data_IF_525145720639
#
_entry.id   IF_525145720639
#
_cell.length_a   1.000
_cell.length_b   1.000
_cell.length_c   1.000
_cell.angle_alpha   90.00
_cell.angle_beta   90.00
_cell.angle_gamma   90.00
#
_symmetry.space_group_name_H-M   'P 1'
#
loop_
_entity.id
_entity.type
_entity.pdbx_description
1 polymer ?
#
# COMPACT_ATOMS: atom_id res chain seq x y z
N UNK A 1 22.77 1.78 2.83
CA UNK A 1 22.12 1.07 1.34
C UNK A 1 20.39 0.54 1.58
N UNK A 2 19.49 1.25 0.85
CA UNK A 2 18.10 0.45 1.13
C UNK A 2 18.01 -0.88 0.33
N UNK A 3 18.19 -1.93 1.17
CA UNK A 3 17.89 -3.07 0.42
C UNK A 3 16.74 -3.80 0.91
N UNK A 4 15.69 -4.28 0.39
CA UNK A 4 14.86 -5.14 0.73
C UNK A 4 15.43 -6.82 1.20
N UNK A 5 14.25 -7.21 1.88
CA UNK A 5 15.12 -8.53 2.27
C UNK A 5 14.78 -9.75 1.14
N UNK A 6 16.10 -9.95 0.29
CA UNK A 6 15.29 -11.10 -0.89
C UNK A 6 16.26 -10.75 -2.35
N UNK A 7 16.70 -9.16 -2.42
CA UNK A 7 17.16 -8.74 -3.43
C UNK A 7 18.70 -8.93 -3.90
N UNK A 8 19.03 -9.37 -5.31
CA UNK A 8 20.35 -9.67 -5.54
C UNK A 8 21.22 -8.69 -4.61
N UNK A 9 22.93 -8.65 -4.03
CA UNK A 9 23.70 -7.77 -3.72
C UNK A 9 23.47 -6.81 -5.22
N UNK A 10 23.11 -5.39 -4.60
CA UNK A 10 23.41 -4.60 -5.72
C UNK A 10 23.13 -3.65 -6.70
N UNK A 11 21.31 -3.75 -6.48
CA UNK A 11 20.06 -3.46 -6.87
C UNK A 11 19.34 -2.55 -5.81
N UNK A 12 20.30 -1.30 -5.20
CA UNK A 12 19.18 -0.41 -4.57
C UNK A 12 18.13 -0.07 -5.31
N UNK A 13 16.54 0.00 -4.59
CA UNK A 13 15.72 -0.04 -4.86
C UNK A 13 15.95 1.81 -5.33
N UNK A 14 15.16 2.83 -6.09
CA UNK A 14 14.85 3.87 -6.58
C UNK A 14 13.60 4.62 -5.30
N UNK A 15 13.82 5.18 -4.21
CA UNK A 15 13.65 5.47 -2.92
C UNK A 15 12.11 6.79 -4.19
N UNK A 16 12.10 7.21 -5.39
CA UNK A 16 11.58 7.81 -6.15
C UNK A 16 10.71 6.31 -6.88
N UNK A 17 8.99 6.84 -6.29
CA UNK A 17 8.24 6.34 -7.71
C UNK A 17 7.43 7.39 -8.08
N UNK A 18 6.98 7.24 -9.52
CA UNK A 18 6.11 7.67 -10.24
C UNK A 18 4.79 6.72 -9.90
N UNK A 19 3.83 7.64 -9.93
CA UNK A 19 2.13 6.64 -10.00
C UNK A 19 0.89 7.88 -10.62
N UNK A 20 0.39 6.75 -11.39
CA UNK A 20 -0.79 7.61 -12.32
C UNK A 20 -1.97 7.61 -11.99
N UNK A 21 -2.64 8.81 -10.94
CA UNK A 21 -3.42 9.18 -10.53
C UNK A 21 -4.92 8.86 -11.65
N UNK A 22 -5.39 7.88 -11.68
CA UNK A 22 -7.25 7.90 -12.11
C UNK A 22 -7.90 7.93 -11.49
N UNK A 23 -9.37 8.81 -11.03
CA UNK A 23 -9.98 8.51 -10.04
C UNK A 23 -11.68 9.46 -10.60
N UNK A 24 -12.68 9.21 -10.10
CA UNK A 24 -13.73 10.00 -10.63
C UNK A 24 -13.93 9.98 -8.75
N UNK A 25 -15.10 11.13 -9.18
CA UNK A 25 -15.85 11.54 -8.21
C UNK A 25 -17.43 11.68 -8.37
N UNK A 26 -18.38 11.76 -7.49
CA UNK A 26 -19.71 12.16 -7.82
C UNK A 26 -19.91 13.19 -6.41
N UNK A 27 -20.57 14.48 -6.94
CA UNK A 27 -20.78 15.67 -6.21
C UNK A 27 -22.48 15.70 -5.88
N UNK A 28 -22.89 15.61 -5.21
CA UNK A 28 -24.30 15.84 -4.67
C UNK A 28 -24.92 16.78 -4.08
N UNK A 29 -25.86 17.94 -4.31
CA UNK A 29 -26.62 19.03 -3.17
C UNK A 29 -27.44 18.37 -2.62
N UNK A 30 -27.50 18.03 -1.15
CA UNK A 30 -28.78 17.55 -0.67
C UNK A 30 -29.11 18.70 -0.38
N UNK A 31 -28.93 19.78 0.52
CA UNK A 31 -29.56 20.80 0.43
C UNK A 31 -28.84 22.51 0.19
N UNK A 32 -29.57 23.49 0.37
CA UNK A 32 -28.92 24.97 -0.38
C UNK A 32 -27.76 25.03 0.43
N UNK A 33 -27.28 24.43 1.25
CA UNK A 33 -26.24 24.55 2.13
C UNK A 33 -25.30 23.37 2.63
N UNK A 34 -25.86 22.27 1.66
CA UNK A 34 -25.28 21.11 2.44
C UNK A 34 -24.87 20.67 0.91
N UNK A 35 -23.61 20.13 1.19
CA UNK A 35 -23.29 18.87 -0.47
C UNK A 35 -22.40 17.72 0.05
N UNK A 36 -23.05 16.89 -0.78
CA UNK A 36 -21.79 15.17 0.10
C UNK A 36 -20.89 15.29 -1.54
N UNK A 37 -19.99 14.84 -1.25
CA UNK A 37 -18.77 14.19 -2.58
C UNK A 37 -18.48 12.83 -1.94
N UNK A 38 -18.70 11.72 -2.99
CA UNK A 38 -17.69 10.69 -3.12
C UNK A 38 -16.94 10.82 -3.80
N UNK A 39 -15.31 10.33 -3.39
CA UNK A 39 -14.50 9.98 -4.47
C UNK A 39 -13.61 8.75 -4.30
N UNK A 40 -13.23 8.55 -5.70
CA UNK A 40 -12.43 6.99 -5.79
C UNK A 40 -11.20 7.66 -7.22
N UNK A 41 -9.92 6.81 -6.36
CA UNK A 41 -8.94 7.42 -7.15
C UNK A 41 -8.05 5.69 -6.93
N UNK A 42 -7.45 5.39 -7.78
CA UNK A 42 -6.93 4.35 -8.59
C UNK A 42 -5.43 4.91 -8.76
N UNK A 43 -4.61 4.52 -7.65
CA UNK A 43 -3.21 4.81 -8.59
C UNK A 43 -2.16 3.45 -8.42
N UNK A 44 -1.52 3.60 -9.59
CA UNK A 44 -0.94 2.51 -10.18
C UNK A 44 0.78 2.80 -9.77
N UNK A 45 1.18 2.53 -9.04
CA UNK A 45 2.81 2.57 -8.35
C UNK A 45 3.24 1.65 -9.83
N UNK A 46 4.89 2.82 -10.09
CA UNK A 46 5.54 1.77 -10.58
C UNK A 46 6.69 1.35 -9.88
N UNK A 47 6.33 0.63 -8.43
CA UNK A 47 7.23 0.02 -7.98
C UNK A 47 6.47 -1.06 -7.35
N UNK A 48 6.91 -2.49 -7.25
CA UNK A 48 6.44 -3.83 -6.34
C UNK A 48 7.03 -3.55 -5.26
N UNK A 49 7.27 -2.67 -4.58
CA UNK A 49 7.93 -2.62 -3.05
C UNK A 49 6.86 -1.46 -2.22
N UNK A 50 5.83 -1.41 -2.40
CA UNK A 50 4.99 -0.60 -1.09
C UNK A 50 3.98 -1.51 -0.27
N UNK A 51 4.22 -2.82 -0.25
CA UNK A 51 4.03 -3.67 0.61
C UNK A 51 5.65 -4.48 1.31
N UNK A 52 6.47 -4.40 0.30
CA UNK A 52 8.04 -5.22 0.62
C UNK A 52 7.71 -6.36 0.21
N UNK A 53 6.86 -6.85 0.07
CA UNK A 53 6.16 -8.61 -0.86
C UNK A 53 6.15 -8.69 -1.92
N UNK A 54 7.18 -8.78 -2.95
CA UNK A 54 7.09 -9.59 -4.25
C UNK A 54 7.00 -10.83 -4.32
N UNK A 55 8.20 -11.39 -4.18
CA UNK A 55 8.80 -13.08 -4.98
C UNK A 55 8.68 -14.31 -3.62
N UNK A 56 10.12 -14.22 -2.83
CA UNK A 56 9.92 -15.15 -2.23
C UNK A 56 10.57 -14.70 -1.06
N UNK A 57 10.51 -16.13 -0.47
CA UNK A 57 11.38 -15.43 0.76
C UNK A 57 12.94 -15.22 1.36
N UNK A 58 13.35 -14.17 1.62
CA UNK A 58 15.05 -14.50 1.84
C UNK A 58 15.36 -15.54 2.71
N UNK A 59 16.69 -15.70 1.99
CA UNK A 59 17.49 -16.84 2.88
C UNK A 59 18.16 -16.07 4.20
N UNK A 60 17.67 -15.83 5.22
CA UNK A 60 18.07 -15.25 6.67
C UNK A 60 18.96 -16.11 7.09
N UNK A 61 20.18 -16.05 7.90
CA UNK A 61 20.47 -16.79 9.29
C UNK A 61 19.62 -17.07 9.97
N UNK A 62 19.95 -18.40 10.54
CA UNK A 62 18.68 -18.88 11.67
C UNK A 62 18.99 -18.00 13.46
N UNK A 63 18.63 -17.19 13.57
CA UNK A 63 18.48 -16.73 14.91
C UNK A 63 18.46 -15.32 14.89
N UNK A 64 19.08 -14.72 13.69
CA UNK A 64 19.19 -13.18 14.06
C UNK A 64 17.53 -12.20 13.95
N UNK A 65 18.00 -11.42 14.55
CA UNK A 65 16.45 -10.46 14.51
C UNK A 65 15.54 -10.37 13.22
N UNK A 66 16.46 -10.63 12.17
CA UNK A 66 16.41 -10.27 11.24
C UNK A 66 15.01 -11.27 10.63
N UNK A 67 15.66 -12.57 10.74
CA UNK A 67 14.40 -13.61 10.59
C UNK A 67 13.03 -13.70 11.29
N UNK A 68 13.09 -13.38 12.73
CA UNK A 68 12.01 -13.11 13.54
C UNK A 68 11.05 -11.99 13.28
N UNK A 69 11.83 -11.20 12.05
CA UNK A 69 10.70 -9.80 11.94
C UNK A 69 10.63 -10.07 9.92
N UNK A 70 10.71 -11.02 9.71
CA UNK A 70 10.78 -11.23 7.98
C UNK A 70 9.76 -12.19 7.70
N UNK A 71 8.97 -12.88 9.03
CA UNK A 71 8.08 -13.77 9.01
C UNK A 71 7.57 -13.47 10.24
N UNK A 72 6.44 -12.63 10.61
CA UNK A 72 5.53 -12.79 11.84
C UNK A 72 4.69 -13.63 12.10
N UNK A 73 4.09 -14.68 11.05
CA UNK A 73 3.44 -16.02 11.42
C UNK A 73 4.20 -16.83 12.10
N UNK A 74 5.23 -16.55 11.73
CA UNK A 74 6.03 -17.53 13.40
C UNK A 74 6.10 -17.18 14.54
N UNK A 75 5.58 -15.80 14.86
CA UNK A 75 5.40 -15.65 16.37
C UNK A 75 3.82 -16.70 17.00
N UNK A 76 2.83 -17.24 16.29
CA UNK A 76 2.25 -18.11 16.35
C UNK A 76 2.21 -19.54 16.18
N UNK A 77 3.16 -20.22 15.73
CA UNK A 77 2.68 -21.65 15.99
C UNK A 77 2.30 -22.43 17.62
N UNK A 78 0.94 -22.39 17.83
CA UNK A 78 0.50 -22.84 19.04
C UNK A 78 1.33 -24.18 19.55
N UNK A 79 2.13 -24.30 19.38
CA UNK A 79 2.99 -25.55 19.74
C UNK A 79 4.12 -25.70 20.33
N UNK A 80 5.20 -24.34 20.54
CA UNK A 80 5.99 -24.46 21.23
C UNK A 80 7.55 -24.49 20.80
N UNK A 81 7.32 -24.97 19.23
CA UNK A 81 8.93 -25.76 18.72
C UNK A 81 9.21 -24.19 17.83
N UNK A 82 10.57 -23.65 17.96
CA UNK A 82 10.88 -22.52 17.68
C UNK A 82 10.61 -23.10 15.83
N UNK A 83 10.08 -21.85 14.82
CA UNK A 83 9.43 -22.57 13.78
C UNK A 83 11.03 -21.75 13.05
N UNK A 84 11.38 -23.05 12.34
CA UNK A 84 12.36 -23.01 11.78
C UNK A 84 12.23 -21.98 10.59
N UNK A 85 12.51 -20.97 9.72
CA UNK A 85 12.41 -20.45 8.89
C UNK A 85 13.17 -21.50 7.66
N UNK A 86 12.66 -22.59 7.52
CA UNK A 86 12.31 -23.33 6.27
C UNK A 86 11.82 -22.80 4.96
N UNK A 87 11.61 -21.65 5.02
CA UNK A 87 10.36 -20.69 3.99
C UNK A 87 11.18 -20.40 2.95
N UNK A 88 12.55 -20.82 2.53
CA UNK A 88 13.19 -20.50 1.50
C UNK A 88 12.70 -20.57 0.22
N UNK A 89 12.63 -19.94 -0.81
CA UNK A 89 11.87 -19.90 -1.37
C UNK A 89 10.13 -19.76 -1.83
N UNK A 90 9.43 -20.20 -0.82
CA UNK A 90 8.11 -20.10 -0.45
C UNK A 90 7.50 -18.90 -1.22
N UNK A 91 6.74 -18.70 -2.11
CA UNK A 91 6.09 -17.64 -2.81
C UNK A 91 5.78 -16.55 -1.21
N UNK A 92 6.50 -15.60 -1.39
CA UNK A 92 6.02 -14.05 -0.46
C UNK A 92 5.80 -12.87 -1.18
N UNK A 93 4.42 -13.11 -1.65
CA UNK A 93 3.73 -12.45 -2.75
C UNK A 93 3.22 -13.03 -3.65
N UNK A 94 3.09 -12.24 -4.97
CA UNK A 94 2.47 -12.25 -6.34
C UNK A 94 3.91 -11.81 -7.36
N UNK A 95 3.70 -12.67 -8.24
CA UNK A 95 4.19 -12.68 -9.35
C UNK A 95 4.40 -10.98 -10.81
N UNK A 96 3.00 -10.88 -10.00
CA UNK A 96 2.63 -9.51 -11.03
C UNK A 96 3.14 -8.29 -10.64
N UNK A 97 3.90 -7.66 -12.04
CA UNK A 97 4.16 -6.37 -11.77
C UNK A 97 4.03 -5.08 -11.05
N UNK A 98 3.86 -5.02 -10.28
CA UNK A 98 3.57 -3.59 -9.80
C UNK A 98 2.08 -3.57 -8.58
N UNK A 99 3.07 -2.57 -7.56
CA UNK A 99 1.42 -2.42 -6.82
C UNK A 99 0.43 -1.64 -7.15
N UNK A 100 -0.62 -1.69 -6.74
CA UNK A 100 -1.97 -0.87 -7.29
C UNK A 100 -2.39 -0.38 -5.98
N UNK A 101 -2.66 0.57 -5.82
CA UNK A 101 -3.68 1.03 -4.03
C UNK A 101 -4.65 2.42 -4.83
N UNK A 102 -5.74 2.06 -3.61
CA UNK A 102 -7.46 2.91 -3.59
C UNK A 102 -6.82 3.51 -2.66
N UNK A 103 -7.46 5.01 -3.08
CA UNK A 103 -8.40 6.27 -2.78
C UNK A 103 -9.92 5.77 -2.51
N UNK A 104 -10.49 5.76 -1.52
CA UNK A 104 -12.02 6.30 -1.64
C UNK A 104 -12.28 7.23 -0.07
N UNK A 105 -12.97 8.25 -0.60
CA UNK A 105 -13.29 9.53 0.35
C UNK A 105 -14.56 9.60 0.14
N UNK A 106 -15.33 10.09 1.22
CA UNK A 106 -16.39 11.10 1.26
C UNK A 106 -15.96 12.69 1.83
N UNK A 107 -16.61 13.37 1.18
CA UNK A 107 -16.62 14.89 1.76
C UNK A 107 -18.28 15.28 2.23
N UNK A 108 -17.49 16.20 3.78
CA UNK A 108 -19.83 16.96 3.63
C UNK A 108 -18.87 18.20 3.83
N UNK A 109 -19.78 18.80 2.84
CA UNK A 109 -19.41 20.46 3.06
C UNK A 109 -20.49 21.51 3.52
N UNK A 110 -20.97 22.08 4.13
CA UNK A 110 -21.81 23.09 4.41
C UNK A 110 -21.28 24.43 4.25
N UNK A 111 -21.79 24.89 3.43
CA UNK A 111 -21.94 26.81 2.82
C UNK A 111 -22.53 27.85 4.46
N UNK A 112 -21.95 28.18 4.80
CA UNK A 112 -22.24 29.62 5.66
C UNK A 112 -22.70 30.70 5.38
N UNK A 113 -22.27 31.27 4.24
CA UNK A 113 -23.01 32.12 3.58
C UNK A 113 -23.13 32.09 1.90
N UNK A 114 -23.93 32.49 1.36
CA UNK A 114 -24.16 32.45 -0.01
C UNK A 114 -24.06 33.81 -0.66
N UNK A 115 -22.96 33.28 -1.79
CA UNK A 115 -22.79 34.35 -2.98
C UNK A 115 -23.72 33.43 -3.86
N UNK A 116 -24.45 34.59 -4.54
CA UNK A 116 -25.61 34.88 -5.45
C UNK A 116 -24.38 34.79 -6.81
N UNK A 117 -24.47 34.21 -8.08
CA UNK A 117 -24.04 34.75 -9.05
C UNK A 117 -24.78 35.64 -9.62
N UNK A 118 -24.03 37.14 -9.88
CA UNK A 118 -24.14 38.05 -10.47
C UNK A 118 -25.16 38.00 -11.71
N UNK A 119 -26.29 38.33 -12.17
CA UNK A 119 -27.18 38.46 -13.39
C UNK A 119 -26.30 39.74 -14.15
N UNK A 120 -25.56 38.97 -15.05
CA UNK A 120 -25.69 40.27 -15.89
C UNK A 120 -26.35 40.26 -17.10
#
# INVERSE_FOLDING_TARGET
MFNTEGQPNGEAYKTISTSIPLGAGVKYRINEKLNIAAEFGFRKANTDYLDDVSQRYPNIAYGSTRAALADRSIGQNKLGNVATPDVKGVQRGDFRKKDTYLFAGITLSYTFVRQNCPLF
#
